data_IF_620783417594
#
_entry.id   IF_620783417594
#
_cell.length_a   1.000
_cell.length_b   1.000
_cell.length_c   1.000
_cell.angle_alpha   90.00
_cell.angle_beta   90.00
_cell.angle_gamma   90.00
#
_symmetry.space_group_name_H-M   'P 1'
#
loop_
_entity.id
_entity.type
_entity.pdbx_description
1 polymer ?
#
# COMPACT_ATOMS: atom_id res chain seq x y z
N UNK A 1 -13.05 -32.52 15.44
CA UNK A 1 -12.73 -31.39 14.80
C UNK A 1 -13.37 -31.68 13.06
N UNK A 2 -14.40 -30.94 13.32
CA UNK A 2 -15.00 -31.02 11.97
C UNK A 2 -14.31 -29.93 10.57
N UNK A 3 -14.46 -30.37 9.66
CA UNK A 3 -13.45 -29.59 8.02
C UNK A 3 -14.30 -28.04 8.33
N UNK A 4 -15.44 -27.68 9.22
CA UNK A 4 -16.00 -26.47 9.07
C UNK A 4 -15.82 -25.32 9.96
N UNK A 5 -15.02 -25.81 11.05
CA UNK A 5 -14.68 -25.29 12.04
C UNK A 5 -13.39 -24.16 11.81
N UNK A 6 -12.30 -24.68 10.85
CA UNK A 6 -11.05 -23.52 10.67
C UNK A 6 -11.59 -22.59 9.52
N UNK A 7 -12.52 -22.77 8.49
CA UNK A 7 -13.04 -21.60 7.60
C UNK A 7 -13.84 -20.32 8.35
N UNK A 8 -14.07 -20.54 9.83
CA UNK A 8 -14.84 -19.44 10.39
C UNK A 8 -14.10 -18.54 11.76
N UNK A 9 -12.49 -19.30 11.58
CA UNK A 9 -11.73 -18.36 12.73
C UNK A 9 -10.57 -17.95 11.49
N UNK A 10 -10.61 -18.57 10.54
CA UNK A 10 -9.56 -17.85 9.57
C UNK A 10 -9.50 -16.73 8.88
N UNK A 11 -8.48 -15.99 9.74
CA UNK A 11 -8.61 -14.59 8.73
C UNK A 11 -7.63 -14.72 8.43
N UNK A 12 -7.66 -14.16 7.02
CA UNK A 12 -6.19 -14.06 6.06
C UNK A 12 -5.03 -12.67 6.90
N UNK A 13 -4.02 -13.53 6.97
CA UNK A 13 -2.99 -12.34 7.42
C UNK A 13 -2.24 -12.47 5.82
N UNK A 14 -0.88 -11.47 5.86
CA UNK A 14 -0.23 -10.96 5.19
C UNK A 14 0.75 -12.35 4.16
N UNK A 15 0.52 -13.30 5.03
CA UNK A 15 1.75 -14.36 4.41
C UNK A 15 0.58 -15.55 3.50
N UNK A 16 -0.89 -15.22 3.65
CA UNK A 16 -2.18 -16.12 2.96
C UNK A 16 -2.24 -15.30 1.94
N UNK A 17 -1.87 -14.11 1.39
CA UNK A 17 -2.66 -12.88 0.36
C UNK A 17 -1.31 -13.47 -0.45
N UNK A 18 -1.42 -13.72 -2.27
CA UNK A 18 -0.49 -14.07 -2.87
C UNK A 18 0.46 -12.99 -3.32
N UNK A 19 1.19 -13.06 -3.80
CA UNK A 19 2.14 -12.11 -4.56
C UNK A 19 1.64 -11.78 -5.64
N UNK A 20 1.86 -10.22 -6.38
CA UNK A 20 1.18 -9.36 -6.80
C UNK A 20 2.31 -9.03 -7.67
N UNK A 21 2.38 -8.88 -8.76
CA UNK A 21 3.31 -7.90 -9.98
C UNK A 21 3.04 -6.49 -9.39
N UNK A 22 3.97 -5.38 -8.96
CA UNK A 22 3.88 -3.94 -9.35
C UNK A 22 5.04 -3.66 -10.45
N UNK A 23 4.62 -2.79 -11.27
CA UNK A 23 5.59 -2.17 -12.12
C UNK A 23 5.65 -0.91 -12.12
N UNK A 24 7.09 -0.77 -11.86
CA UNK A 24 7.01 0.65 -10.96
C UNK A 24 8.76 1.20 -11.54
N UNK A 25 8.72 2.58 -12.90
CA UNK A 25 9.23 3.26 -13.41
C UNK A 25 10.24 2.28 -14.10
N UNK A 26 9.32 1.09 -15.44
CA UNK A 26 10.38 0.20 -15.84
C UNK A 26 10.71 -1.20 -15.12
N UNK A 27 10.64 -1.03 -13.79
CA UNK A 27 11.06 -2.31 -13.37
C UNK A 27 10.05 -3.15 -12.65
N UNK A 28 9.92 -4.86 -12.42
CA UNK A 28 8.86 -5.49 -11.88
C UNK A 28 9.77 -5.49 -10.03
N UNK A 29 8.49 -5.25 -9.54
CA UNK A 29 8.37 -5.44 -8.28
C UNK A 29 7.88 -6.90 -7.68
N UNK A 30 7.26 -7.37 -6.76
CA UNK A 30 6.76 -7.96 -6.23
C UNK A 30 5.87 -7.72 -5.13
N UNK A 31 4.60 -7.36 -4.64
CA UNK A 31 3.79 -6.60 -3.40
C UNK A 31 2.71 -7.77 -3.18
N UNK A 32 2.88 -7.71 -2.00
CA UNK A 32 1.50 -8.09 -1.06
C UNK A 32 0.36 -7.10 -0.10
N UNK A 33 -0.49 -6.74 -0.23
CA UNK A 33 -1.44 -5.91 0.53
C UNK A 33 -2.41 -6.42 1.28
N UNK A 34 -2.30 -5.93 2.33
CA UNK A 34 -3.84 -6.64 3.38
C UNK A 34 -4.12 -5.10 3.68
N UNK A 35 -5.28 -4.92 2.74
CA UNK A 35 -6.39 -3.62 3.09
C UNK A 35 -7.68 -4.27 4.63
N UNK A 36 -7.34 -3.18 5.37
CA UNK A 36 -8.87 -3.51 6.83
C UNK A 36 -9.69 -2.18 6.42
N UNK A 37 -10.64 -2.28 7.03
CA UNK A 37 -11.59 -1.16 7.16
C UNK A 37 -10.82 0.50 7.76
N UNK A 38 -9.72 0.17 8.14
CA UNK A 38 -9.00 1.42 9.33
C UNK A 38 -7.66 1.18 9.19
N UNK A 39 -6.98 0.30 8.16
CA UNK A 39 -5.17 -0.16 8.31
C UNK A 39 -5.05 -0.60 7.20
N UNK A 40 -3.53 -0.79 7.04
CA UNK A 40 -3.27 -1.49 6.11
C UNK A 40 -1.66 -2.01 6.33
N UNK A 41 -1.14 -3.16 5.51
CA UNK A 41 -0.25 -3.87 5.80
C UNK A 41 0.94 -4.61 4.41
N UNK A 42 1.60 -3.51 3.71
CA UNK A 42 1.75 -3.89 2.82
C UNK A 42 3.91 -4.80 2.79
N UNK A 43 4.02 -5.58 2.02
CA UNK A 43 5.26 -5.83 1.86
C UNK A 43 5.70 -6.00 0.32
N UNK A 44 6.71 -5.55 -0.17
CA UNK A 44 7.54 -5.19 -1.67
C UNK A 44 8.78 -5.53 -1.54
N UNK A 45 9.23 -6.61 -2.37
CA UNK A 45 10.62 -7.03 -3.31
C UNK A 45 10.41 -6.81 -4.25
N UNK A 46 11.81 -6.74 -4.67
CA UNK A 46 12.71 -6.29 -6.20
C UNK A 46 13.49 -7.61 -6.42
N UNK A 47 13.03 -9.05 -5.30
CA UNK A 47 14.25 -9.65 -5.40
C UNK A 47 15.05 -9.99 -4.50
N UNK A 48 15.39 -8.99 -4.11
CA UNK A 48 17.06 -8.84 -3.46
C UNK A 48 16.94 -8.51 -1.67
N UNK A 49 15.91 -7.55 -1.98
CA UNK A 49 15.31 -6.92 -0.81
C UNK A 49 13.61 -6.56 -0.11
N UNK A 50 13.22 -6.96 0.85
CA UNK A 50 12.22 -6.56 1.49
C UNK A 50 11.61 -5.41 2.11
N UNK A 51 10.96 -4.92 1.85
CA UNK A 51 10.55 -3.74 2.74
C UNK A 51 8.84 -3.96 3.06
N UNK A 52 8.75 -3.47 4.36
CA UNK A 52 7.80 -3.63 5.27
C UNK A 52 6.59 -2.37 5.63
N UNK A 53 5.96 -2.64 5.66
CA UNK A 53 4.89 -1.10 6.16
C UNK A 53 3.71 -1.82 6.50
N UNK A 54 3.58 -1.35 7.85
CA UNK A 54 2.13 -1.03 8.65
C UNK A 54 1.66 0.72 8.92
N UNK A 55 0.52 0.71 8.70
CA UNK A 55 -0.27 2.15 8.74
C UNK A 55 -1.56 1.52 9.27
N UNK A 56 -1.94 2.10 10.43
CA UNK A 56 -2.86 2.26 11.55
C UNK A 56 -4.09 3.66 11.22
N UNK A 57 -5.57 3.58 11.56
CA UNK A 57 -5.98 4.73 10.96
C UNK A 57 -5.25 6.19 11.45
N UNK A 58 -4.80 5.81 12.74
CA UNK A 58 -4.26 7.76 13.14
C UNK A 58 -3.47 7.41 12.40
N UNK A 59 -2.21 7.12 12.08
CA UNK A 59 -1.29 7.70 11.36
C UNK A 59 -1.26 7.89 9.95
N UNK A 60 -2.35 6.93 9.52
CA UNK A 60 -2.92 7.40 7.91
C UNK A 60 -3.61 8.61 7.82
N UNK A 61 -4.53 8.79 8.89
CA UNK A 61 -4.86 10.39 8.88
C UNK A 61 -4.10 11.30 9.04
N UNK A 62 -3.01 11.41 9.87
CA UNK A 62 -2.16 12.70 9.93
C UNK A 62 -1.10 12.17 9.12
N UNK A 63 -0.84 11.24 8.09
CA UNK A 63 -0.13 11.24 6.60
C UNK A 63 -1.10 12.04 5.72
N UNK A 64 -2.14 11.63 5.25
CA UNK A 64 -2.98 12.06 4.57
C UNK A 64 -3.23 13.04 4.48
N UNK A 65 -3.71 14.07 5.99
CA UNK A 65 -4.10 15.29 6.21
C UNK A 65 -2.62 15.98 5.50
N UNK A 66 -0.94 15.60 6.00
CA UNK A 66 -0.11 16.40 5.78
C UNK A 66 0.37 16.43 4.16
N UNK A 67 -0.28 15.63 3.54
CA UNK A 67 0.19 15.34 2.08
C UNK A 67 -0.59 16.02 1.38
N UNK A 68 -1.68 16.03 1.98
CA UNK A 68 -3.25 16.52 1.02
C UNK A 68 -4.38 17.42 2.16
N UNK A 69 -3.57 18.18 2.37
CA UNK A 69 -4.53 19.20 3.09
C UNK A 69 -5.78 19.56 2.68
N UNK A 70 -6.74 19.65 1.70
CA UNK A 70 -7.51 19.97 1.30
C UNK A 70 -8.78 18.47 0.83
N UNK A 71 -7.96 17.34 1.16
CA UNK A 71 -8.97 16.21 0.96
C UNK A 71 -9.29 15.91 2.23
N UNK A 72 -11.31 16.06 2.21
CA UNK A 72 -11.67 15.13 2.69
C UNK A 72 -13.09 14.23 3.03
N UNK A 73 -11.39 13.38 3.12
CA UNK A 73 -12.51 12.07 2.55
C UNK A 73 -12.34 10.94 4.11
N UNK A 74 -12.99 9.75 3.79
CA UNK A 74 -13.37 8.98 4.86
C UNK A 74 -11.86 7.99 4.92
N UNK A 75 -11.47 7.43 5.69
CA UNK A 75 -10.08 6.22 5.81
C UNK A 75 -10.37 5.50 5.09
N UNK A 76 -11.86 4.73 5.01
CA UNK A 76 -12.20 3.27 3.73
C UNK A 76 -11.60 4.04 2.46
N UNK A 77 -12.38 5.43 2.23
CA UNK A 77 -11.94 5.44 1.06
C UNK A 77 -10.87 6.04 0.62
N UNK A 78 -9.72 6.73 1.35
CA UNK A 78 -8.50 6.50 0.88
C UNK A 78 -7.56 5.63 0.69
N UNK A 79 -8.34 4.34 2.17
CA UNK A 79 -7.91 3.08 1.64
C UNK A 79 -8.64 2.19 0.30
N UNK A 80 -9.34 2.41 -0.24
CA UNK A 80 -10.12 1.80 -1.30
C UNK A 80 -9.28 2.46 -2.66
N UNK A 81 -8.70 3.85 -2.35
CA UNK A 81 -7.65 4.97 -3.65
C UNK A 81 -6.44 3.95 -3.86
N UNK A 82 -6.08 3.97 -2.33
CA UNK A 82 -4.59 3.40 -2.32
C UNK A 82 -4.41 1.55 -3.14
N UNK A 83 -5.44 1.00 -2.61
CA UNK A 83 -5.81 -0.33 -3.22
C UNK A 83 -5.37 -0.29 -4.27
N UNK A 84 -6.79 0.72 -5.20
CA UNK A 84 -7.06 0.85 -6.45
C UNK A 84 -5.73 1.01 -7.15
N UNK A 85 -5.16 2.18 -6.75
CA UNK A 85 -3.58 2.62 -7.17
C UNK A 85 -2.84 1.44 -7.33
N UNK A 86 -2.59 0.21 -6.37
CA UNK A 86 -1.60 -0.77 -6.53
C UNK A 86 -1.97 -1.71 -7.77
N UNK A 87 -3.32 -2.11 -7.64
CA UNK A 87 -3.59 -3.05 -8.11
C UNK A 87 -4.09 -2.72 -10.20
N UNK A 88 -4.57 -1.72 -10.16
CA UNK A 88 -5.12 -1.41 -11.45
C UNK A 88 -4.03 -0.33 -12.37
N UNK A 89 -3.33 0.22 -11.41
CA UNK A 89 -2.84 1.48 -12.12
C UNK A 89 -3.33 2.45 -13.15
N UNK A 90 -4.49 2.68 -12.76
CA UNK A 90 -5.41 3.34 -13.39
C UNK A 90 -4.72 4.71 -14.42
N UNK A 91 -5.59 4.76 -15.33
CA UNK A 91 -5.09 6.36 -16.29
C UNK A 91 -4.73 7.39 -15.43
N UNK A 92 -3.50 8.28 -14.83
CA UNK A 92 -3.55 8.83 -14.17
C UNK A 92 -2.67 8.59 -12.86
N UNK A 93 -2.18 7.37 -12.52
CA UNK A 93 -1.92 7.20 -11.43
C UNK A 93 -0.33 6.74 -11.98
N UNK A 94 0.62 7.38 -11.06
CA UNK A 94 1.91 7.53 -11.41
C UNK A 94 2.34 6.89 -9.90
N UNK A 95 3.28 5.69 -10.20
CA UNK A 95 3.56 5.05 -8.91
C UNK A 95 5.62 5.01 -8.84
N UNK A 96 6.28 5.66 -7.88
CA UNK A 96 7.98 6.18 -8.13
C UNK A 96 8.48 5.60 -6.90
N UNK A 97 9.29 5.14 -6.63
CA UNK A 97 10.16 4.68 -5.41
C UNK A 97 11.83 5.61 -5.70
N UNK A 98 11.37 5.65 -4.28
CA UNK A 98 13.05 6.53 -3.97
C UNK A 98 13.36 5.97 -2.81
N UNK A 99 14.71 6.33 -2.40
CA UNK A 99 16.06 5.56 -1.38
C UNK A 99 16.03 7.13 -0.58
N UNK A 100 15.43 6.75 0.66
CA UNK A 100 16.19 8.12 1.57
C UNK A 100 17.67 7.40 2.49
N UNK A 101 18.68 8.38 2.34
CA UNK A 101 19.84 7.77 2.65
C UNK A 101 20.53 6.64 2.15
N UNK A 102 21.01 7.16 0.94
CA UNK A 102 21.60 5.80 -0.24
C UNK A 102 22.87 5.79 0.21
N UNK A 103 23.73 6.06 1.72
CA UNK A 103 25.09 5.74 2.00
C UNK A 103 24.92 4.81 2.98
N UNK A 104 23.76 3.99 3.82
CA UNK A 104 23.54 3.72 4.67
C UNK A 104 22.61 2.03 4.09
N UNK A 105 23.49 0.57 4.73
CA UNK A 105 22.98 -0.26 4.47
C UNK A 105 21.19 -0.55 4.91
N UNK A 106 20.73 0.16 5.39
CA UNK A 106 19.37 -0.01 5.82
C UNK A 106 18.30 1.31 5.01
N UNK A 107 18.90 1.60 3.99
CA UNK A 107 18.35 3.18 3.58
C UNK A 107 16.68 2.70 3.27
N UNK A 108 16.12 3.71 3.76
CA UNK A 108 14.83 3.85 3.86
C UNK A 108 14.27 3.88 2.54
N UNK A 109 13.46 2.69 2.07
CA UNK A 109 12.60 3.00 0.32
C UNK A 109 11.60 4.07 0.78
N UNK A 110 10.93 4.77 -0.01
CA UNK A 110 9.52 5.05 -0.17
C UNK A 110 8.94 5.15 -1.57
N UNK A 111 7.77 4.63 -1.48
CA UNK A 111 6.75 4.10 -2.62
C UNK A 111 6.07 5.25 -2.24
N UNK A 112 5.85 5.91 -3.81
CA UNK A 112 5.16 7.44 -3.63
C UNK A 112 3.89 6.72 -4.92
N UNK A 113 2.63 7.05 -4.40
CA UNK A 113 1.68 7.34 -5.34
C UNK A 113 1.15 8.26 -5.51
N UNK A 114 0.87 8.75 -7.02
CA UNK A 114 0.53 10.04 -7.17
C UNK A 114 -0.82 9.75 -8.08
N UNK A 115 -1.75 10.83 -7.69
CA UNK A 115 -3.03 9.61 -8.27
C UNK A 115 -4.41 11.20 -8.66
N UNK A 116 -5.47 10.36 -8.60
CA UNK A 116 -6.71 11.45 -8.42
C UNK A 116 -7.94 11.16 -7.30
N UNK A 117 -8.05 11.59 -6.64
CA UNK A 117 -9.23 11.17 -5.61
C UNK A 117 -10.56 12.24 -5.58
N UNK A 118 -11.44 11.75 -7.03
CA UNK A 118 -12.64 12.56 -7.03
C UNK A 118 -12.13 13.84 -7.97
N UNK A 119 -11.38 13.57 -8.51
CA UNK A 119 -10.78 14.86 -9.29
C UNK A 119 -10.10 15.89 -8.97
N UNK A 120 -9.87 15.59 -7.39
CA UNK A 120 -8.32 16.41 -6.83
C UNK A 120 -7.54 15.69 -6.53
N UNK A 121 -6.01 16.26 -7.10
CA UNK A 121 -4.59 15.75 -6.53
C UNK A 121 -4.21 15.02 -5.31
N UNK A 122 -4.36 13.80 -5.47
CA UNK A 122 -3.95 12.78 -4.13
C UNK A 122 -2.42 11.95 -4.68
N UNK A 123 -2.40 12.11 -3.18
CA UNK A 123 -0.32 12.30 -3.08
C UNK A 123 0.05 11.30 -1.73
#
# INVERSE_FOLDING_TARGET
MTEIEWRRHWKPDLTSIPWQPLNIDGDVYLIKCKFTQNSYELLLTNMKSFWYEELSENTLKKRVQKLNPSIEASVSRILDQIENCLESQEKGTSITIGFKDEEEENSKMVLKINSQLAGLPFC
#
